data_IF_648998790820
#
_entry.id   IF_648998790820
#
_cell.length_a   1.000
_cell.length_b   1.000
_cell.length_c   1.000
_cell.angle_alpha   90.00
_cell.angle_beta   90.00
_cell.angle_gamma   90.00
#
_symmetry.space_group_name_H-M   'P 1'
#
loop_
_entity.id
_entity.type
_entity.pdbx_description
1 polymer ?
#
# COMPACT_ATOMS: atom_id res chain seq x y z
N UNK A 1 11.08 -8.74 -14.14
CA UNK A 1 10.14 -7.71 -14.61
C UNK A 1 8.83 -8.23 -14.52
N UNK A 2 8.58 -9.78 -15.00
CA UNK A 2 6.64 -9.58 -14.99
C UNK A 2 6.37 -9.89 -13.55
N UNK A 3 7.56 -10.61 -12.40
CA UNK A 3 6.57 -10.80 -11.39
C UNK A 3 6.58 -9.64 -10.16
N UNK A 4 7.48 -8.53 -9.85
CA UNK A 4 7.37 -7.52 -9.31
C UNK A 4 6.17 -6.56 -9.84
N UNK A 5 5.90 -6.58 -11.72
CA UNK A 5 4.80 -5.70 -11.72
C UNK A 5 3.61 -6.33 -11.86
N UNK A 6 3.22 -7.97 -11.62
CA UNK A 6 2.32 -8.51 -11.05
C UNK A 6 1.89 -8.37 -9.70
N UNK A 7 3.58 -8.36 -9.07
CA UNK A 7 3.25 -8.21 -7.47
C UNK A 7 2.64 -6.88 -7.09
N UNK A 8 3.06 -5.59 -7.93
CA UNK A 8 2.39 -4.43 -7.83
C UNK A 8 0.61 -4.12 -8.44
N UNK A 9 0.80 -4.99 -9.47
CA UNK A 9 -0.63 -4.96 -10.07
C UNK A 9 -1.34 -5.60 -8.55
N UNK A 10 -1.02 -6.75 -7.85
CA UNK A 10 -2.01 -7.51 -6.44
C UNK A 10 -2.13 -6.61 -5.68
N UNK A 11 -0.66 -5.59 -5.39
CA UNK A 11 -0.70 -4.86 -4.25
C UNK A 11 -2.05 -3.53 -4.44
N UNK A 12 -2.06 -2.72 -5.78
CA UNK A 12 -3.24 -2.39 -6.12
C UNK A 12 -4.70 -2.25 -5.85
N UNK A 13 -4.87 -4.20 -6.36
CA UNK A 13 -6.05 -4.48 -6.38
C UNK A 13 -6.02 -5.21 -5.27
N UNK A 14 -5.25 -5.13 -4.16
CA UNK A 14 -5.67 -5.37 -2.63
C UNK A 14 -6.48 -3.91 -1.72
N UNK A 15 -5.53 -2.98 -2.31
CA UNK A 15 -5.68 -1.49 -1.78
C UNK A 15 -6.86 -1.21 -2.51
N UNK A 16 -7.60 -1.40 -3.40
CA UNK A 16 -8.90 -0.89 -3.92
C UNK A 16 -10.07 -2.01 -3.28
N UNK A 17 -10.07 -3.21 -2.77
CA UNK A 17 -10.61 -3.94 -2.00
C UNK A 17 -10.79 -3.41 -0.26
N UNK A 18 -9.33 -2.73 -0.05
CA UNK A 18 -9.03 -2.08 1.34
C UNK A 18 -10.39 -0.46 1.35
N UNK A 19 -10.34 0.35 0.18
CA UNK A 19 -11.12 1.17 0.07
C UNK A 19 -12.85 1.25 -0.48
N UNK A 20 -12.90 -0.10 -0.60
CA UNK A 20 -14.52 -0.63 -1.01
C UNK A 20 -14.50 -1.09 0.36
N UNK A 21 -14.36 -1.19 1.67
CA UNK A 21 -14.40 -1.82 3.35
C UNK A 21 -14.44 -3.74 2.45
N UNK A 22 -14.15 -4.11 1.95
CA UNK A 22 -14.33 -5.39 1.46
C UNK A 22 -12.88 -5.93 1.96
N UNK A 23 -11.63 -5.50 2.72
CA UNK A 23 -10.21 -5.62 3.37
C UNK A 23 -10.26 -4.98 4.70
N UNK A 24 -9.79 -5.40 5.99
CA UNK A 24 -9.01 -4.89 6.70
C UNK A 24 -7.52 -3.83 6.71
N UNK A 25 -7.28 -3.74 6.90
CA UNK A 25 -5.81 -2.81 7.21
C UNK A 25 -4.75 -4.05 7.29
N UNK A 26 -5.07 -4.49 8.34
CA UNK A 26 -3.81 -5.75 8.70
C UNK A 26 -3.80 -6.62 7.59
N UNK A 27 -5.29 -6.79 6.87
CA UNK A 27 -4.70 -7.79 5.54
C UNK A 27 -4.11 -6.95 4.69
N UNK A 28 -4.47 -5.96 4.15
CA UNK A 28 -3.59 -5.30 3.07
C UNK A 28 -1.83 -5.33 3.39
N UNK A 29 -1.64 -4.82 5.32
CA UNK A 29 0.04 -4.82 5.44
C UNK A 29 0.47 -6.23 5.26
N UNK A 30 0.13 -7.20 5.74
CA UNK A 30 0.30 -8.63 5.91
C UNK A 30 0.87 -8.76 4.20
N UNK A 31 0.09 -8.57 3.07
CA UNK A 31 -0.13 -8.50 1.58
C UNK A 31 1.20 -7.51 0.93
N UNK A 32 1.43 -6.18 1.79
CA UNK A 32 2.42 -5.50 1.08
C UNK A 32 3.47 -6.01 1.32
N UNK A 33 3.69 -6.26 3.04
CA UNK A 33 5.05 -7.04 3.19
C UNK A 33 5.23 -8.44 2.33
N UNK A 34 4.53 -8.72 2.04
CA UNK A 34 4.63 -10.18 1.44
C UNK A 34 5.03 -9.96 0.05
N UNK A 35 5.30 -8.92 -0.82
CA UNK A 35 5.17 -8.53 -2.22
C UNK A 35 7.03 -8.29 -2.59
N UNK A 36 7.59 -9.18 -1.92
CA UNK A 36 9.10 -9.49 -1.55
C UNK A 36 10.06 -9.12 -3.02
N UNK A 37 9.25 -9.49 -4.22
CA UNK A 37 10.04 -9.19 -5.76
C UNK A 37 9.67 -8.01 -5.79
N UNK A 38 8.54 -7.37 -5.60
CA UNK A 38 8.44 -5.75 -5.91
C UNK A 38 9.50 -5.38 -4.81
N UNK A 39 9.49 -4.81 -3.31
CA UNK A 39 10.27 -4.60 -2.91
C UNK A 39 11.81 -4.40 -2.99
N UNK A 40 12.46 -5.99 -3.20
CA UNK A 40 13.63 -6.15 -4.01
C UNK A 40 13.92 -5.22 -5.25
N UNK A 41 12.78 -5.19 -5.70
CA UNK A 41 13.27 -4.24 -7.37
C UNK A 41 13.05 -2.58 -7.17
N UNK A 42 12.36 -2.54 -6.53
CA UNK A 42 12.59 -0.79 -5.88
C UNK A 42 13.32 -0.49 -4.95
N UNK A 43 13.96 0.81 -5.46
CA UNK A 43 14.75 1.59 -4.34
C UNK A 43 14.43 1.46 -3.12
N UNK A 44 15.54 1.24 -1.78
CA UNK A 44 15.12 1.08 -0.49
C UNK A 44 13.91 1.95 0.01
N UNK A 45 14.25 3.24 -0.34
CA UNK A 45 13.33 4.06 0.47
C UNK A 45 12.21 4.13 0.03
N UNK A 46 11.23 3.25 -0.80
CA UNK A 46 10.05 2.53 -1.45
C UNK A 46 9.17 1.82 -0.34
N UNK A 47 10.61 0.77 -0.14
CA UNK A 47 9.99 0.14 1.57
C UNK A 47 9.55 0.88 2.77
N UNK A 48 10.47 1.95 3.17
CA UNK A 48 10.54 2.74 4.19
C UNK A 48 8.79 3.41 4.25
N UNK A 49 9.13 3.72 3.44
CA UNK A 49 7.26 5.17 2.94
C UNK A 49 6.57 3.88 3.07
N UNK A 50 6.75 2.79 2.28
CA UNK A 50 5.41 1.66 2.55
C UNK A 50 4.89 1.59 3.75
N UNK A 51 6.02 1.33 4.60
CA UNK A 51 5.92 0.78 6.27
C UNK A 51 5.63 1.91 6.82
N UNK A 52 5.98 2.87 6.74
CA UNK A 52 5.26 4.36 7.73
C UNK A 52 3.80 4.47 7.13
N UNK A 53 3.33 4.01 5.57
CA UNK A 53 1.88 4.55 5.99
C UNK A 53 0.98 3.16 6.07
N UNK A 54 1.49 2.10 6.14
CA UNK A 54 0.96 1.12 6.76
C UNK A 54 0.97 1.23 8.07
N UNK A 55 1.48 1.66 8.86
CA UNK A 55 1.51 1.45 10.06
C UNK A 55 1.03 2.54 11.04
N UNK A 56 0.57 3.78 10.07
CA UNK A 56 -0.36 5.01 10.16
C UNK A 56 -1.96 4.06 10.06
N UNK A 57 -2.00 3.44 9.02
CA UNK A 57 -3.05 2.50 8.66
C UNK A 57 -3.80 1.89 9.19
N UNK A 58 -2.79 1.26 9.89
CA UNK A 58 -3.14 0.16 10.93
C UNK A 58 -3.45 0.75 12.01
N UNK A 59 -2.78 1.62 12.89
CA UNK A 59 -3.36 2.53 13.79
C UNK A 59 -4.46 3.09 13.43
N UNK A 60 -4.65 3.91 12.59
CA UNK A 60 -6.47 4.70 12.39
C UNK A 60 -7.27 3.50 12.08
N UNK A 61 -7.04 2.83 12.08
CA UNK A 61 -7.94 1.37 11.91
C UNK A 61 -8.36 0.94 13.32
N UNK A 62 -7.96 1.57 14.28
CA UNK A 62 -7.92 1.26 15.69
C UNK A 62 -8.69 1.81 16.77
N UNK A 63 -9.20 3.46 16.04
CA UNK A 63 -9.58 4.22 16.59
C UNK A 63 -10.93 4.91 15.99
N UNK A 64 -12.08 4.23 16.49
CA UNK A 64 -13.70 3.59 15.15
C UNK A 64 -14.38 5.00 15.54
N UNK A 65 -14.09 6.04 15.83
CA UNK A 65 -15.29 6.84 16.26
C UNK A 65 -15.26 8.41 15.70
N UNK A 66 -15.50 8.23 14.35
CA UNK A 66 -15.89 9.61 13.26
C UNK A 66 -14.25 10.72 13.13
N UNK A 67 -13.24 10.74 13.92
CA UNK A 67 -12.05 11.57 13.42
C UNK A 67 -11.16 10.94 12.94
N UNK A 68 -11.54 9.33 12.39
CA UNK A 68 -10.41 8.49 12.03
C UNK A 68 -10.71 8.76 10.42
N UNK A 69 -11.83 8.92 9.74
CA UNK A 69 -12.55 8.25 8.32
C UNK A 69 -11.27 9.56 7.78
N UNK A 70 -11.61 10.47 8.08
CA UNK A 70 -10.70 11.54 6.98
C UNK A 70 -9.37 11.16 7.37
N UNK A 71 -8.54 11.00 8.02
CA UNK A 71 -7.22 10.50 8.41
C UNK A 71 -6.83 9.22 7.06
N UNK A 72 -7.79 7.85 7.64
CA UNK A 72 -7.74 7.17 6.66
C UNK A 72 -7.86 7.32 5.34
N UNK A 73 -8.39 7.92 4.68
CA UNK A 73 -8.96 8.43 3.06
C UNK A 73 -7.86 8.88 2.83
N UNK A 74 -7.07 9.79 3.45
CA UNK A 74 -5.89 10.59 3.07
C UNK A 74 -4.43 9.48 3.19
N UNK A 75 -4.30 8.46 4.17
CA UNK A 75 -3.51 7.19 4.21
C UNK A 75 -4.16 6.58 2.81
N UNK A 76 -5.19 6.07 2.24
CA UNK A 76 -5.44 5.61 1.46
C UNK A 76 -4.96 6.01 0.11
N UNK A 77 -5.63 7.68 -0.47
CA UNK A 77 -4.60 8.84 -1.33
C UNK A 77 -3.57 8.63 -1.16
N UNK A 78 -2.44 8.61 -0.47
CA UNK A 78 -1.10 8.14 -0.54
C UNK A 78 -0.44 7.28 -0.43
N UNK A 79 -1.54 6.13 -0.29
CA UNK A 79 -1.03 4.76 -0.61
C UNK A 79 -1.33 4.55 -2.14
N UNK A 80 -2.07 5.01 -2.70
CA UNK A 80 -2.27 5.26 -4.14
C UNK A 80 -1.35 5.66 -4.81
N UNK A 81 -0.69 6.69 -4.24
CA UNK A 81 0.43 7.66 -4.99
C UNK A 81 1.02 6.83 -4.98
N UNK A 82 1.72 6.09 -4.11
CA UNK A 82 2.96 5.44 -4.02
C UNK A 82 2.69 4.57 -4.89
N UNK A 83 2.07 3.60 -5.53
CA UNK A 83 1.59 2.87 -6.29
C UNK A 83 1.90 3.25 -7.76
N UNK A 84 1.65 4.34 -7.62
CA UNK A 84 1.62 4.94 -9.09
C UNK A 84 3.25 5.51 -9.18
N UNK A 85 3.95 5.61 -8.48
CA UNK A 85 5.37 6.39 -8.44
C UNK A 85 6.03 5.05 -8.63
N UNK A 86 6.03 3.69 -7.97
CA UNK A 86 6.59 2.53 -7.76
C UNK A 86 6.28 2.16 -9.45
N UNK A 87 5.18 2.11 -9.93
CA UNK A 87 5.13 1.75 -11.28
C UNK A 87 5.73 2.24 -12.64
N UNK A 88 5.86 4.04 -12.18
CA UNK A 88 6.39 4.60 -13.07
C UNK A 88 7.96 4.09 -12.88
N UNK A 89 8.63 3.90 -11.50
CA UNK A 89 9.84 3.05 -11.27
C UNK A 89 10.42 2.23 -11.62
N UNK A 90 9.18 1.13 -11.98
CA UNK A 90 9.68 -0.23 -12.77
C UNK A 90 9.68 0.04 -14.29
N UNK A 91 8.90 1.15 -14.45
CA UNK A 91 8.37 1.05 -16.23
C UNK A 91 9.78 2.18 -16.83
N UNK A 92 10.87 2.56 -15.84
CA UNK A 92 11.90 4.23 -16.30
C UNK A 92 13.18 2.74 -15.60
N UNK A 93 12.88 1.40 -15.70
CA UNK A 93 14.28 0.59 -15.68
C UNK A 93 15.02 0.03 -16.55
#
# INVERSE_FOLDING_TARGET
MAAEHDQLTTLQGALARFSEGSSSASALSELARSQAQLLAALPPRYSEVLLNLLDRLESSALFSEESCSFSQKDLVANLQMWVDKARGTLDAR
#
